data_IF_645616137340
#
_entry.id   IF_645616137340
#
_cell.length_a   1.000
_cell.length_b   1.000
_cell.length_c   1.000
_cell.angle_alpha   90.00
_cell.angle_beta   90.00
_cell.angle_gamma   90.00
#
_symmetry.space_group_name_H-M   'P 1'
#
loop_
_entity.id
_entity.type
_entity.pdbx_description
1 polymer ?
#
# COMPACT_ATOMS: atom_id res chain seq x y z
N UNK A 1 -35.93 9.42 -51.64
CA UNK A 1 -36.96 8.45 -50.68
C UNK A 1 -35.60 7.19 -50.33
N UNK A 2 -34.85 7.43 -49.51
CA UNK A 2 -34.44 6.83 -47.82
C UNK A 2 -34.01 7.44 -47.14
N UNK A 3 -34.96 7.53 -46.56
CA UNK A 3 -34.69 8.02 -44.68
C UNK A 3 -34.82 7.30 -43.84
N UNK A 4 -33.24 7.52 -43.60
CA UNK A 4 -32.49 6.29 -42.43
C UNK A 4 -32.53 7.01 -41.32
N UNK A 5 -33.56 6.21 -40.82
CA UNK A 5 -34.00 7.17 -38.82
C UNK A 5 -32.90 6.18 -37.83
N UNK A 6 -31.85 7.09 -37.63
CA UNK A 6 -31.23 7.46 -36.34
C UNK A 6 -31.60 6.50 -35.63
N UNK A 7 -32.14 5.13 -34.66
CA UNK A 7 -32.10 4.69 -33.70
C UNK A 7 -31.37 5.67 -32.96
N UNK A 8 -31.68 6.71 -31.55
CA UNK A 8 -31.32 6.93 -30.31
C UNK A 8 -30.73 5.13 -29.75
N UNK A 9 -29.36 5.23 -29.64
CA UNK A 9 -28.98 4.25 -29.08
C UNK A 9 -29.21 4.78 -27.15
N UNK A 10 -30.05 4.45 -26.34
CA UNK A 10 -30.01 4.11 -25.37
C UNK A 10 -29.16 3.90 -24.64
N UNK A 11 -28.79 4.75 -23.78
CA UNK A 11 -27.66 5.25 -22.78
C UNK A 11 -27.44 3.96 -21.84
N UNK A 12 -26.31 3.02 -22.39
CA UNK A 12 -26.02 1.87 -21.55
C UNK A 12 -25.91 2.26 -20.08
N UNK A 13 -26.92 1.48 -19.76
CA UNK A 13 -26.75 1.62 -18.14
C UNK A 13 -25.43 1.08 -17.35
N UNK A 14 -24.53 2.31 -16.94
CA UNK A 14 -23.17 2.55 -15.92
C UNK A 14 -23.48 1.02 -15.49
N UNK A 15 -22.54 -0.37 -16.14
CA UNK A 15 -22.84 -1.64 -15.27
C UNK A 15 -22.22 -1.00 -13.98
N UNK A 16 -22.90 -1.25 -12.89
CA UNK A 16 -22.55 -1.22 -11.53
C UNK A 16 -21.33 -2.23 -11.26
N UNK A 17 -20.54 -2.27 -11.59
CA UNK A 17 -19.22 -2.99 -11.60
C UNK A 17 -18.88 -3.03 -9.98
N UNK A 18 -19.55 -4.50 -9.64
CA UNK A 18 -19.48 -4.73 -8.01
C UNK A 18 -18.18 -4.69 -7.83
N UNK A 19 -18.11 -4.27 -6.81
CA UNK A 19 -16.39 -3.95 -6.12
C UNK A 19 -15.80 -5.71 -6.14
N UNK A 20 -14.54 -5.23 -6.64
CA UNK A 20 -14.12 -6.67 -6.89
C UNK A 20 -13.87 -7.26 -5.66
N UNK A 21 -14.44 -8.78 -5.49
CA UNK A 21 -14.63 -9.16 -4.26
C UNK A 21 -12.72 -9.50 -3.79
N UNK A 22 -12.87 -8.68 -2.55
CA UNK A 22 -11.38 -8.97 -1.86
C UNK A 22 -10.71 -10.39 -2.39
N UNK A 23 -9.56 -10.71 -2.27
CA UNK A 23 -8.98 -11.69 -2.64
C UNK A 23 -8.86 -12.17 -1.16
N UNK A 24 -9.77 -13.48 -0.66
CA UNK A 24 -9.58 -14.10 0.55
C UNK A 24 -8.66 -14.92 0.64
N UNK A 25 -7.23 -14.12 1.55
CA UNK A 25 -6.23 -14.73 2.49
C UNK A 25 -6.50 -15.76 3.13
N UNK A 26 -5.38 -16.82 2.77
CA UNK A 26 -5.58 -18.28 3.42
C UNK A 26 -5.06 -17.91 4.82
N UNK A 27 -5.27 -18.78 5.79
CA UNK A 27 -5.03 -18.73 7.50
C UNK A 27 -3.63 -19.61 6.99
N UNK A 28 -2.54 -19.29 8.45
CA UNK A 28 -1.77 -20.31 8.55
C UNK A 28 -2.10 -21.22 8.77
N UNK A 29 -3.19 -21.85 9.45
CA UNK A 29 -3.89 -23.31 10.03
C UNK A 29 -4.58 -23.71 8.50
N UNK A 30 -4.80 -23.31 7.76
CA UNK A 30 -5.47 -23.71 6.77
C UNK A 30 -4.40 -24.33 6.22
N UNK A 31 -3.40 -23.16 5.71
CA UNK A 31 -2.05 -23.97 4.65
C UNK A 31 -1.14 -25.03 5.29
N UNK A 32 -1.41 -24.83 6.69
CA UNK A 32 -0.55 -26.18 7.64
C UNK A 32 -1.43 -27.70 7.25
N UNK A 33 -2.87 -27.58 7.35
CA UNK A 33 -3.51 -28.59 7.00
C UNK A 33 -3.45 -29.22 5.98
N UNK A 34 -3.29 -27.96 4.39
CA UNK A 34 -3.29 -28.72 3.14
C UNK A 34 -1.73 -29.23 3.15
N UNK A 35 -0.68 -28.84 4.02
CA UNK A 35 0.32 -29.52 4.01
C UNK A 35 0.52 -30.51 4.44
N UNK A 36 -0.28 -31.09 5.64
CA UNK A 36 -0.35 -32.31 6.42
C UNK A 36 -1.19 -33.48 5.29
N UNK A 37 -2.18 -32.84 4.78
CA UNK A 37 -2.95 -33.76 3.61
C UNK A 37 -1.90 -34.34 2.00
N UNK A 38 -1.72 -33.03 2.09
CA UNK A 38 0.15 -33.07 0.89
C UNK A 38 1.04 -34.56 1.45
N UNK A 39 1.45 -34.44 2.50
CA UNK A 39 2.56 -35.35 3.11
C UNK A 39 1.80 -36.66 3.37
N UNK A 40 0.73 -36.98 3.91
CA UNK A 40 0.01 -38.13 3.76
C UNK A 40 -0.92 -38.86 2.50
N UNK A 41 -0.31 -37.68 1.51
CA UNK A 41 -1.45 -38.61 0.11
C UNK A 41 0.49 -38.73 -0.53
N UNK A 42 1.39 -38.09 -0.39
CA UNK A 42 2.62 -38.40 -0.67
C UNK A 42 3.17 -40.18 -0.35
N UNK A 43 2.92 -40.27 1.49
CA UNK A 43 3.01 -41.64 2.18
C UNK A 43 2.04 -42.28 1.23
N UNK A 44 0.99 -42.65 0.96
CA UNK A 44 0.59 -43.27 0.51
C UNK A 44 0.39 -43.79 -1.02
N UNK A 45 1.12 -43.01 -2.07
CA UNK A 45 1.85 -43.15 -3.29
C UNK A 45 2.85 -43.29 -3.28
N UNK A 46 3.85 -43.34 -1.73
CA UNK A 46 5.32 -44.19 -1.85
C UNK A 46 5.10 -45.65 -1.51
N UNK A 47 3.98 -45.48 -0.89
CA UNK A 47 3.28 -47.28 -0.28
C UNK A 47 2.89 -47.77 -1.33
N UNK A 48 2.27 -47.60 -2.04
CA UNK A 48 2.05 -48.09 -3.63
C UNK A 48 3.36 -48.43 -4.45
N UNK A 49 4.19 -47.08 -4.37
CA UNK A 49 4.82 -47.55 -5.59
C UNK A 49 5.85 -48.40 -5.29
N UNK A 50 6.08 -48.96 -3.93
CA UNK A 50 6.46 -49.78 -3.18
C UNK A 50 5.86 -51.16 -2.86
N UNK A 51 5.14 -51.28 -2.93
CA UNK A 51 4.07 -52.70 -3.46
C UNK A 51 4.27 -52.95 -4.86
N UNK A 52 4.09 -51.87 -5.94
CA UNK A 52 4.46 -52.70 -7.53
C UNK A 52 5.44 -52.81 -7.47
N UNK A 53 6.50 -52.11 -7.18
CA UNK A 53 7.81 -52.56 -7.87
C UNK A 53 8.81 -53.33 -7.65
N UNK A 54 8.49 -53.91 -6.35
CA UNK A 54 9.59 -54.74 -5.71
C UNK A 54 10.60 -53.82 -5.22
N UNK A 55 10.82 -52.97 -5.56
CA UNK A 55 12.70 -52.69 -5.29
C UNK A 55 12.34 -51.79 -4.64
N UNK A 56 12.52 -50.96 -3.96
CA UNK A 56 12.82 -50.25 -2.81
C UNK A 56 13.48 -48.77 -3.07
N UNK A 57 14.82 -49.35 -3.54
CA UNK A 57 15.45 -48.14 -4.45
C UNK A 57 15.31 -47.53 -5.10
N UNK A 58 13.91 -48.18 -6.40
CA UNK A 58 13.63 -47.17 -7.31
C UNK A 58 12.76 -46.41 -6.80
N UNK A 59 11.65 -46.62 -5.69
CA UNK A 59 10.47 -45.82 -5.10
C UNK A 59 11.26 -44.85 -4.43
N UNK A 60 12.36 -45.11 -4.34
CA UNK A 60 13.20 -44.11 -3.28
C UNK A 60 13.46 -43.35 -4.29
N UNK A 61 13.99 -43.71 -5.15
CA UNK A 61 14.97 -42.36 -6.10
C UNK A 61 13.70 -41.72 -6.83
N UNK A 62 12.58 -42.27 -7.39
CA UNK A 62 11.71 -41.34 -7.73
C UNK A 62 10.75 -40.21 -6.86
N UNK A 63 10.65 -40.87 -5.61
CA UNK A 63 10.15 -39.89 -4.49
C UNK A 63 11.30 -38.75 -4.21
N UNK A 64 12.61 -39.22 -4.17
CA UNK A 64 13.79 -37.90 -4.30
C UNK A 64 13.80 -37.22 -5.18
N UNK A 65 14.06 -37.62 -6.28
CA UNK A 65 13.39 -36.95 -7.69
C UNK A 65 12.72 -35.86 -7.82
N UNK A 66 11.08 -36.70 -7.57
CA UNK A 66 9.67 -35.60 -7.52
C UNK A 66 10.15 -34.89 -6.41
N UNK A 67 10.53 -34.94 -5.30
CA UNK A 67 10.66 -33.88 -4.23
C UNK A 67 11.80 -32.65 -4.61
N UNK A 68 12.84 -33.32 -5.29
CA UNK A 68 13.74 -32.14 -5.41
C UNK A 68 12.87 -31.13 -7.06
N UNK A 69 12.03 -32.25 -7.68
CA UNK A 69 11.57 -31.11 -8.58
C UNK A 69 10.31 -29.89 -8.06
N UNK A 70 9.95 -30.82 -7.38
CA UNK A 70 8.69 -30.04 -6.58
C UNK A 70 9.52 -28.78 -5.74
N UNK A 71 10.79 -28.96 -5.15
CA UNK A 71 11.13 -28.03 -4.03
C UNK A 71 11.55 -27.11 -5.50
N UNK A 72 12.00 -27.34 -6.28
CA UNK A 72 12.77 -26.54 -7.16
C UNK A 72 11.89 -25.14 -7.74
N UNK A 73 10.71 -26.24 -8.23
CA UNK A 73 9.57 -25.28 -8.90
C UNK A 73 8.54 -24.74 -7.77
N UNK A 74 8.25 -25.11 -6.23
CA UNK A 74 8.22 -24.05 -5.26
C UNK A 74 9.36 -22.86 -5.02
N UNK A 75 10.38 -23.20 -5.29
CA UNK A 75 11.63 -22.04 -4.75
C UNK A 75 11.35 -21.02 -6.25
N UNK A 76 11.11 -21.60 -7.23
CA UNK A 76 11.35 -20.34 -8.30
C UNK A 76 9.69 -19.81 -8.67
N UNK A 77 8.70 -20.82 -8.35
CA UNK A 77 7.59 -19.84 -7.86
C UNK A 77 7.58 -19.08 -6.64
N UNK A 78 7.67 -19.01 -5.59
CA UNK A 78 8.60 -17.78 -4.47
C UNK A 78 9.48 -16.85 -5.16
N UNK A 79 10.47 -17.19 -5.43
CA UNK A 79 11.25 -15.42 -6.34
C UNK A 79 10.80 -15.41 -7.28
N UNK A 80 9.82 -15.48 -8.22
CA UNK A 80 9.55 -14.64 -9.19
C UNK A 80 8.62 -14.68 -8.52
N UNK A 81 7.49 -14.34 -7.20
CA UNK A 81 6.70 -13.66 -6.37
C UNK A 81 7.24 -12.21 -5.87
N UNK A 82 8.52 -13.05 -4.88
CA UNK A 82 9.32 -11.99 -4.15
C UNK A 82 9.64 -10.84 -5.16
N UNK A 83 10.05 -11.36 -6.45
CA UNK A 83 10.62 -10.14 -7.52
C UNK A 83 9.34 -9.65 -8.14
N UNK A 84 8.55 -9.73 -8.33
CA UNK A 84 6.79 -9.16 -8.93
C UNK A 84 6.33 -8.33 -7.64
N UNK A 85 6.80 -8.58 -6.09
CA UNK A 85 6.26 -7.66 -5.01
C UNK A 85 7.24 -6.58 -5.12
N UNK A 86 9.05 -7.00 -5.16
CA UNK A 86 9.88 -6.11 -5.15
C UNK A 86 9.58 -4.80 -6.46
N UNK A 87 9.56 -5.17 -7.67
CA UNK A 87 9.32 -4.78 -9.32
C UNK A 87 7.82 -3.85 -8.67
N UNK A 88 6.61 -4.01 -8.46
CA UNK A 88 5.82 -3.51 -7.80
C UNK A 88 5.88 -2.39 -6.59
N UNK A 89 6.92 -2.84 -5.95
CA UNK A 89 7.46 -1.58 -4.62
C UNK A 89 7.95 -0.38 -5.55
N UNK A 90 9.35 -0.83 -6.22
CA UNK A 90 9.71 0.10 -7.07
C UNK A 90 8.57 0.76 -7.94
N UNK A 91 7.83 0.72 -8.56
CA UNK A 91 6.46 1.00 -9.39
C UNK A 91 5.61 2.14 -8.45
N UNK A 92 5.56 1.66 -7.21
CA UNK A 92 5.14 2.70 -5.73
C UNK A 92 5.74 3.81 -5.57
N UNK A 93 6.98 3.48 -5.45
CA UNK A 93 8.36 4.66 -5.21
C UNK A 93 8.18 5.36 -6.13
N UNK A 94 8.18 5.63 -7.63
CA UNK A 94 8.18 6.13 -8.80
C UNK A 94 7.27 6.87 -9.18
N UNK A 95 5.65 6.14 -8.54
CA UNK A 95 4.38 6.59 -8.36
C UNK A 95 3.58 6.33 -9.57
N UNK A 96 3.97 5.09 -10.11
CA UNK A 96 3.43 4.37 -11.64
C UNK A 96 2.45 3.24 -10.69
N UNK A 97 1.11 4.01 -10.32
CA UNK A 97 -0.31 3.10 -10.07
C UNK A 97 -0.36 1.97 -10.10
N UNK A 98 -0.68 2.28 -11.90
CA UNK A 98 -1.48 1.71 -12.44
C UNK A 98 -0.27 0.47 -13.43
N UNK A 99 0.94 0.16 -12.94
CA UNK A 99 1.79 -0.50 -13.31
C UNK A 99 1.78 -1.32 -12.04
N UNK A 100 1.98 -0.87 -10.72
CA UNK A 100 2.08 -1.35 -9.38
C UNK A 100 0.98 -2.23 -9.32
N UNK A 101 -0.79 -1.94 -9.35
CA UNK A 101 -1.93 -2.56 -9.20
C UNK A 101 -1.31 -3.46 -9.95
N UNK A 102 -1.41 -3.48 -11.44
CA UNK A 102 -1.04 -4.62 -12.41
C UNK A 102 -0.58 -6.11 -12.08
N UNK A 103 0.46 -5.46 -11.88
CA UNK A 103 1.46 -6.37 -11.17
C UNK A 103 1.28 -6.94 -9.98
N UNK A 104 0.91 -6.40 -8.71
CA UNK A 104 0.30 -6.98 -7.54
C UNK A 104 -1.31 -7.96 -7.91
N UNK A 105 -2.03 -7.20 -8.84
CA UNK A 105 -2.90 -7.97 -9.13
C UNK A 105 -2.80 -9.33 -9.93
N UNK A 106 -1.99 -9.43 -10.62
CA UNK A 106 -1.19 -10.91 -11.30
C UNK A 106 -0.85 -11.75 -9.98
N UNK A 107 -0.06 -10.83 -9.26
CA UNK A 107 0.54 -12.13 -8.01
C UNK A 107 -1.37 -12.93 -7.08
N UNK A 108 -1.88 -11.82 -6.71
CA UNK A 108 -3.01 -12.23 -6.31
C UNK A 108 -3.77 -12.99 -6.50
N UNK A 109 -4.25 -12.93 -7.72
CA UNK A 109 -4.99 -14.07 -8.92
C UNK A 109 -3.87 -15.21 -9.19
N UNK A 110 -2.50 -15.46 -9.27
CA UNK A 110 -1.79 -16.28 -9.05
C UNK A 110 -2.01 -17.47 -8.11
N UNK A 111 -2.31 -18.59 -8.32
CA UNK A 111 -2.55 -19.48 -7.79
C UNK A 111 -1.67 -20.27 -7.21
N UNK A 112 -0.47 -19.84 -7.57
CA UNK A 112 0.87 -20.79 -7.48
C UNK A 112 1.46 -19.99 -6.70
N UNK A 113 1.21 -18.91 -6.02
CA UNK A 113 1.72 -18.10 -5.23
C UNK A 113 1.33 -18.10 -3.91
N UNK A 114 3.09 -18.23 -2.93
CA UNK A 114 3.05 -18.91 -1.71
C UNK A 114 1.80 -18.12 -0.50
N UNK A 115 1.25 -18.89 0.40
CA UNK A 115 0.21 -17.41 0.82
C UNK A 115 0.48 -16.36 1.74
N UNK A 116 2.01 -16.59 2.35
CA UNK A 116 2.68 -15.42 3.13
C UNK A 116 3.07 -14.36 2.20
N UNK A 117 3.71 -14.21 0.80
CA UNK A 117 3.61 -14.06 -0.49
C UNK A 117 2.70 -13.03 -0.81
N UNK A 118 1.43 -13.59 -0.71
CA UNK A 118 0.32 -12.85 -0.70
C UNK A 118 -0.33 -12.04 -0.10
N UNK A 119 -0.07 -12.13 1.07
CA UNK A 119 -0.07 -11.22 2.50
C UNK A 119 0.91 -9.84 1.68
N UNK A 120 2.16 -9.62 1.33
CA UNK A 120 2.54 -9.09 0.89
C UNK A 120 2.41 -8.30 -0.01
N UNK A 121 1.96 -8.74 -1.15
CA UNK A 121 0.92 -8.36 -2.24
C UNK A 121 0.06 -7.37 -1.91
N UNK A 122 -1.13 -7.89 -0.63
CA UNK A 122 -2.09 -7.90 -0.43
C UNK A 122 -1.95 -6.47 0.22
N UNK A 123 -1.05 -6.32 0.68
CA UNK A 123 -0.20 -5.20 1.47
C UNK A 123 0.10 -4.21 0.67
N UNK A 124 1.11 -4.31 -0.02
CA UNK A 124 1.19 -3.00 -1.07
C UNK A 124 0.32 -3.06 -1.91
N UNK A 125 -0.75 -3.93 -2.64
CA UNK A 125 -2.15 -3.27 -3.33
C UNK A 125 -2.80 -2.75 -2.38
N UNK A 126 -2.99 -2.35 -0.85
CA UNK A 126 -3.67 -1.40 -0.04
C UNK A 126 -2.60 -0.63 0.14
N UNK A 127 -1.35 -0.15 0.17
CA UNK A 127 -0.97 1.00 -0.28
C UNK A 127 -1.44 1.88 -1.50
N UNK A 128 -1.30 1.01 -2.26
CA UNK A 128 -1.82 1.81 -4.20
C UNK A 128 -2.80 2.60 -3.70
N UNK A 129 -4.18 1.36 -3.07
CA UNK A 129 -5.56 2.30 -2.82
C UNK A 129 -5.21 3.41 -2.06
N UNK A 130 -4.41 3.72 -1.09
CA UNK A 130 -3.87 4.55 -0.39
C UNK A 130 -3.76 5.81 -0.91
N UNK A 131 -2.11 5.54 -2.07
CA UNK A 131 -2.58 6.33 -2.86
C UNK A 131 -2.75 6.66 -4.19
N UNK A 132 -4.25 6.39 -3.91
CA UNK A 132 -5.08 6.92 -4.93
C UNK A 132 -6.39 7.34 -4.36
N UNK A 133 -6.17 7.72 -2.63
CA UNK A 133 -7.36 7.99 -2.13
C UNK A 133 -8.07 7.54 -1.85
N UNK A 134 -8.19 5.90 -2.00
CA UNK A 134 -9.43 4.66 -2.10
C UNK A 134 -9.30 4.81 -0.27
N UNK A 135 -9.27 5.63 0.54
CA UNK A 135 -9.17 5.32 2.17
C UNK A 135 -9.66 3.49 2.92
N UNK A 136 -11.22 4.08 1.95
CA UNK A 136 -12.06 2.86 1.90
C UNK A 136 -11.37 1.58 1.95
N UNK A 137 -10.90 1.36 0.58
CA UNK A 137 -10.38 0.20 0.05
C UNK A 137 -9.40 -0.20 0.35
N UNK A 138 -8.53 0.69 0.67
CA UNK A 138 -7.23 0.61 1.61
C UNK A 138 -7.23 -0.31 2.75
N UNK A 139 -8.27 0.07 4.04
CA UNK A 139 -8.29 0.13 5.06
C UNK A 139 -8.72 -1.72 4.84
N UNK A 140 -10.08 -1.45 3.98
CA UNK A 140 -10.40 -2.94 3.62
C UNK A 140 -9.25 -3.87 3.49
N UNK A 141 -8.80 -3.96 2.85
CA UNK A 141 -7.23 -4.67 2.59
C UNK A 141 -6.43 -5.02 3.24
N UNK A 142 -6.30 -3.69 4.15
CA UNK A 142 -5.32 -4.10 5.24
C UNK A 142 -6.09 -4.79 6.39
N UNK A 143 -7.08 -4.94 6.65
CA UNK A 143 -7.85 -5.94 7.43
C UNK A 143 -8.18 -6.90 7.14
N UNK A 144 -8.28 -7.26 6.05
CA UNK A 144 -7.83 -8.41 5.45
C UNK A 144 -6.75 -9.30 5.68
N UNK A 145 -5.50 -8.48 5.07
CA UNK A 145 -4.08 -8.81 5.66
C UNK A 145 -3.92 -9.29 7.26
N UNK A 146 -4.42 -8.25 8.01
CA UNK A 146 -4.46 -8.29 9.62
C UNK A 146 -5.17 -10.03 9.82
N UNK A 147 -6.46 -10.25 9.43
CA UNK A 147 -7.76 -11.00 9.74
C UNK A 147 -6.75 -12.19 9.16
N UNK A 148 -5.96 -12.91 7.76
CA UNK A 148 -4.92 -13.78 7.96
C UNK A 148 -4.48 -14.48 8.76
N UNK A 149 -4.05 -13.88 10.03
CA UNK A 149 -3.14 -14.13 11.21
C UNK A 149 -2.07 -14.47 10.69
N UNK A 150 -1.26 -13.65 9.67
CA UNK A 150 -0.03 -14.30 8.96
C UNK A 150 0.78 -13.24 9.76
N UNK A 151 0.65 -11.61 9.92
CA UNK A 151 0.88 -10.78 10.62
C UNK A 151 1.28 -11.38 12.20
N UNK A 152 0.01 -11.73 12.97
CA UNK A 152 -0.22 -12.29 14.38
C UNK A 152 0.85 -13.24 14.72
N UNK A 153 0.90 -14.36 13.82
CA UNK A 153 1.65 -15.99 14.47
C UNK A 153 2.78 -15.73 14.31
N UNK A 154 3.72 -14.80 15.06
CA UNK A 154 4.64 -14.19 16.13
C UNK A 154 5.63 -14.88 15.02
N UNK A 155 5.97 -15.46 13.29
CA UNK A 155 7.42 -15.63 13.33
C UNK A 155 7.67 -15.58 11.53
N UNK A 156 6.58 -15.58 10.50
CA UNK A 156 6.82 -15.48 9.35
C UNK A 156 6.20 -13.61 8.24
N UNK A 157 6.27 -12.98 9.56
CA UNK A 157 5.59 -11.62 8.83
C UNK A 157 5.41 -10.84 10.02
N UNK A 158 6.04 -10.58 10.91
CA UNK A 158 6.13 -9.75 12.01
C UNK A 158 6.99 -8.37 11.76
N UNK A 159 7.82 -8.67 11.07
CA UNK A 159 8.33 -7.41 10.14
C UNK A 159 7.65 -6.70 9.42
N UNK A 160 6.91 -6.85 8.84
CA UNK A 160 5.71 -5.86 8.41
C UNK A 160 4.48 -5.84 9.38
N UNK A 161 3.97 -6.25 10.63
CA UNK A 161 2.86 -5.97 11.01
C UNK A 161 2.60 -4.62 11.30
N UNK A 162 3.88 -3.40 12.16
CA UNK A 162 4.01 -2.26 12.47
C UNK A 162 3.50 -1.65 11.10
N UNK A 163 3.90 -1.54 10.07
CA UNK A 163 3.93 -1.51 8.77
C UNK A 163 2.07 -1.04 8.49
N UNK A 164 1.55 -2.30 8.50
CA UNK A 164 0.22 -2.45 8.49
C UNK A 164 -0.22 -1.37 9.15
N UNK A 165 -0.37 -1.59 10.80
CA UNK A 165 -0.73 -1.12 11.70
C UNK A 165 -0.87 0.50 11.41
N UNK A 166 0.61 0.82 11.07
CA UNK A 166 0.98 2.16 10.65
C UNK A 166 -0.16 3.12 9.32
N UNK A 167 0.13 1.84 8.80
CA UNK A 167 -0.60 2.20 7.25
C UNK A 167 -2.17 2.40 7.59
N UNK A 168 -2.92 1.27 8.32
CA UNK A 168 -4.33 1.66 8.58
C UNK A 168 -4.85 2.74 9.42
N UNK A 169 -4.00 3.04 11.13
CA UNK A 169 -3.84 4.64 11.18
C UNK A 169 -3.50 5.39 10.25
N UNK A 170 -2.84 5.75 9.44
CA UNK A 170 -2.74 6.62 8.10
C UNK A 170 -3.69 6.72 7.59
N UNK A 171 -4.20 5.65 6.99
CA UNK A 171 -5.75 5.60 5.84
C UNK A 171 -6.89 5.99 6.92
N UNK A 172 -7.60 6.21 8.20
CA UNK A 172 -8.25 6.63 8.85
C UNK A 172 -7.85 8.11 9.18
N UNK A 173 -6.58 8.46 9.59
CA UNK A 173 -6.39 9.67 9.52
C UNK A 173 -6.91 10.48 8.09
N UNK A 174 -6.51 10.33 7.04
CA UNK A 174 -6.93 10.82 5.62
C UNK A 174 -8.25 11.06 5.24
N UNK A 175 -9.33 9.74 5.95
CA UNK A 175 -10.20 9.76 5.39
C UNK A 175 -11.21 10.66 6.59
N UNK A 176 -10.43 10.65 8.00
CA UNK A 176 -10.93 12.05 9.10
C UNK A 176 -11.71 11.42 10.15
N UNK A 177 -11.81 9.88 10.08
CA UNK A 177 -12.07 9.00 11.08
C UNK A 177 -10.81 8.99 12.17
N UNK A 178 -10.88 9.91 13.22
CA UNK A 178 -9.31 10.20 13.94
C UNK A 178 -9.28 9.08 15.02
N UNK A 179 -10.68 8.87 15.37
CA UNK A 179 -11.01 7.69 16.32
C UNK A 179 -10.42 6.66 15.78
N UNK A 180 -10.54 6.42 14.97
CA UNK A 180 -10.14 4.96 14.45
C UNK A 180 -8.75 4.66 14.16
N UNK A 181 -8.13 5.60 13.95
CA UNK A 181 -6.75 6.07 13.56
C UNK A 181 -5.65 6.22 14.77
N UNK A 182 -6.87 6.54 15.98
CA UNK A 182 -5.91 6.30 17.50
C UNK A 182 -6.11 5.03 17.64
N UNK A 183 -6.95 4.01 17.31
CA UNK A 183 -7.45 2.69 17.91
C UNK A 183 -6.30 2.08 17.17
N UNK A 184 -5.89 2.21 16.11
CA UNK A 184 -5.19 1.44 15.40
C UNK A 184 -3.82 1.70 15.76
N UNK A 185 -2.94 2.85 15.87
CA UNK A 185 -1.97 2.99 16.79
C UNK A 185 -1.92 2.42 17.75
N UNK A 186 -2.63 2.56 18.85
CA UNK A 186 -2.50 1.78 20.25
C UNK A 186 -2.13 0.60 19.85
N UNK A 187 -3.12 -0.29 18.95
CA UNK A 187 -3.10 -1.77 19.02
C UNK A 187 -1.83 -2.03 18.65
N UNK A 188 -1.07 -1.39 17.20
CA UNK A 188 0.08 -1.24 16.40
C UNK A 188 1.17 -1.45 17.59
N UNK A 189 0.96 0.00 18.44
CA UNK A 189 2.23 0.41 19.46
C UNK A 189 2.43 -0.89 20.60
N UNK A 190 1.34 -1.06 20.79
CA UNK A 190 1.26 -2.54 21.69
C UNK A 190 1.72 -4.07 20.88
N UNK A 191 2.17 -3.69 19.82
CA UNK A 191 2.65 -5.10 19.13
C UNK A 191 3.96 -5.37 19.56
N UNK A 192 4.70 -6.42 19.66
CA UNK A 192 6.19 -7.08 19.76
C UNK A 192 7.07 -6.46 19.32
N UNK A 193 6.76 -6.09 17.93
CA UNK A 193 7.22 -6.03 16.91
C UNK A 193 6.96 -4.58 16.35
N UNK A 194 6.62 -3.63 17.05
CA UNK A 194 6.29 -2.35 17.32
C UNK A 194 7.83 -1.31 16.96
N UNK A 195 7.93 -0.74 15.83
CA UNK A 195 9.35 -0.12 15.78
C UNK A 195 9.08 1.21 14.71
N UNK A 196 9.82 2.37 15.95
CA UNK A 196 9.33 4.05 15.92
C UNK A 196 9.11 4.57 14.26
N UNK A 197 10.30 4.32 13.70
CA UNK A 197 10.10 4.51 12.29
C UNK A 197 8.75 4.16 11.88
N UNK A 198 8.01 3.13 12.00
CA UNK A 198 7.11 2.75 10.72
C UNK A 198 5.42 4.31 11.48
N UNK A 199 6.18 4.83 12.30
CA UNK A 199 5.14 5.70 13.14
C UNK A 199 5.15 7.25 12.86
N UNK A 200 6.15 7.70 12.10
CA UNK A 200 6.73 9.45 11.97
C UNK A 200 5.69 9.65 11.24
N UNK A 201 5.52 8.71 10.30
CA UNK A 201 3.92 9.60 8.99
C UNK A 201 2.75 9.30 9.55
N UNK A 202 2.51 8.49 9.95
CA UNK A 202 0.97 8.36 10.72
C UNK A 202 0.71 9.52 11.94
N UNK A 203 1.66 9.30 12.49
CA UNK A 203 1.61 10.44 14.02
C UNK A 203 1.24 11.82 13.41
N UNK A 204 2.65 11.83 12.56
CA UNK A 204 2.61 13.71 11.95
C UNK A 204 1.10 13.69 11.32
N UNK A 205 0.76 12.69 10.38
CA UNK A 205 -0.81 13.20 10.14
C UNK A 205 -2.02 13.48 10.80
N UNK A 206 -1.83 12.33 12.02
CA UNK A 206 -3.01 12.52 13.39
C UNK A 206 -2.75 13.75 14.14
N UNK A 207 -1.22 14.32 14.31
CA UNK A 207 -1.49 16.02 15.15
C UNK A 207 -2.16 17.11 14.18
N UNK A 208 -1.35 16.92 12.81
CA UNK A 208 -1.86 17.67 11.87
C UNK A 208 -3.34 17.95 11.63
N UNK A 209 -3.95 16.69 11.45
CA UNK A 209 -6.05 17.12 11.33
C UNK A 209 -6.44 17.37 12.81
N UNK A 210 -5.88 16.53 14.30
CA UNK A 210 -6.17 17.28 15.16
C UNK A 210 -6.13 18.95 15.37
N UNK A 211 -5.24 19.43 14.49
CA UNK A 211 -4.75 21.28 14.25
C UNK A 211 -4.01 21.08 15.46
N UNK A 212 -2.71 20.36 16.15
CA UNK A 212 -2.06 20.25 17.03
C UNK A 212 -0.72 20.80 16.55
N UNK A 213 -0.83 22.09 15.84
CA UNK A 213 0.30 22.58 14.54
C UNK A 213 1.76 22.84 15.80
N UNK A 214 1.90 23.32 16.67
CA UNK A 214 2.96 23.63 17.51
C UNK A 214 3.51 22.24 17.98
N UNK A 215 2.48 21.50 18.30
CA UNK A 215 3.53 19.69 18.75
C UNK A 215 3.59 19.07 17.67
N UNK A 216 3.15 19.06 16.51
CA UNK A 216 3.41 18.73 15.34
C UNK A 216 5.19 18.96 14.83
N UNK A 217 5.03 20.67 14.92
CA UNK A 217 6.59 21.14 14.88
C UNK A 217 7.70 20.80 15.61
N UNK A 218 7.00 20.79 16.65
CA UNK A 218 8.51 20.10 18.09
C UNK A 218 8.28 18.51 17.50
N UNK A 219 7.28 17.61 17.51
CA UNK A 219 7.30 16.31 17.03
C UNK A 219 8.54 15.95 15.62
N UNK A 220 8.32 16.40 14.81
CA UNK A 220 9.33 16.96 13.60
C UNK A 220 10.67 17.32 13.88
N UNK A 221 11.05 18.38 14.62
CA UNK A 221 12.35 18.50 15.08
C UNK A 221 12.54 17.83 15.88
N UNK A 222 12.66 17.05 16.88
CA UNK A 222 12.87 16.19 18.13
C UNK A 222 13.26 14.62 17.31
N UNK A 223 12.08 14.23 16.54
CA UNK A 223 12.54 13.48 15.57
C UNK A 223 13.63 13.07 14.31
N UNK A 224 14.08 14.50 14.33
CA UNK A 224 14.72 14.37 12.53
C UNK A 224 15.92 13.67 12.06
N UNK A 225 16.71 13.61 13.13
CA UNK A 225 17.96 12.48 13.05
C UNK A 225 17.00 11.04 12.71
N UNK A 226 16.47 10.60 13.44
CA UNK A 226 15.29 9.37 13.29
C UNK A 226 14.52 9.54 11.78
N UNK A 227 14.13 10.73 11.28
CA UNK A 227 13.12 10.59 10.34
C UNK A 227 14.14 10.14 9.20
N UNK A 228 15.66 11.29 8.91
CA UNK A 228 16.35 10.89 8.28
C UNK A 228 16.91 9.95 7.62
N UNK A 229 17.17 8.68 9.02
CA UNK A 229 17.81 7.37 8.90
C UNK A 229 16.95 6.87 8.32
N UNK A 230 15.64 6.75 8.67
CA UNK A 230 14.47 5.53 8.33
C UNK A 230 13.49 5.69 7.77
N UNK A 231 13.23 6.98 7.25
CA UNK A 231 12.18 7.45 6.35
C UNK A 231 12.27 7.69 4.76
N UNK A 232 11.40 6.68 4.09
CA UNK A 232 11.81 6.77 2.80
C UNK A 232 11.95 8.57 2.42
N UNK A 233 12.55 8.51 1.05
CA UNK A 233 12.53 9.93 0.58
C UNK A 233 11.35 10.31 0.45
N UNK A 234 9.73 9.75 0.20
CA UNK A 234 8.91 9.84 -1.05
C UNK A 234 8.16 10.58 1.04
N UNK A 235 8.18 9.56 2.08
CA UNK A 235 7.78 10.07 3.59
C UNK A 235 8.20 11.06 3.90
N UNK A 236 10.03 11.44 3.68
CA UNK A 236 10.38 12.58 4.09
C UNK A 236 9.34 13.82 3.78
N UNK A 237 9.13 13.74 1.88
CA UNK A 237 8.55 14.74 1.51
C UNK A 237 6.89 15.03 1.61
N UNK A 238 6.30 13.58 2.19
CA UNK A 238 5.18 14.14 3.04
C UNK A 238 5.14 14.93 4.39
N UNK A 239 6.41 14.64 5.36
CA UNK A 239 6.66 15.50 6.08
C UNK A 239 7.14 16.71 6.18
N UNK A 240 7.81 16.93 5.39
CA UNK A 240 8.00 18.54 4.52
C UNK A 240 6.66 19.40 4.08
N UNK A 241 5.89 18.13 3.34
CA UNK A 241 4.53 18.99 3.26
C UNK A 241 3.65 19.51 4.29
N UNK A 242 3.80 18.74 5.20
CA UNK A 242 3.09 18.87 6.76
C UNK A 242 3.51 19.66 7.45
N UNK A 243 4.92 19.88 7.54
CA UNK A 243 5.98 21.27 8.14
C UNK A 243 5.49 22.37 7.66
N UNK A 244 5.59 22.47 6.44
CA UNK A 244 5.19 23.96 5.67
C UNK A 244 3.69 24.14 5.98
N UNK A 245 3.14 22.82 5.92
CA UNK A 245 0.81 23.34 5.91
C UNK A 245 1.41 24.18 7.54
N UNK A 246 1.55 23.17 8.33
CA UNK A 246 1.51 23.90 9.92
C UNK A 246 2.57 24.85 10.00
N UNK A 247 3.44 25.63 9.64
CA UNK A 247 3.93 26.43 9.90
C UNK A 247 2.86 27.73 8.97
N UNK A 248 2.23 27.73 8.12
CA UNK A 248 1.28 28.70 7.57
C UNK A 248 0.00 28.54 8.31
N UNK A 249 -0.35 27.60 8.86
CA UNK A 249 -1.68 27.78 10.03
C UNK A 249 -1.30 28.49 11.08
N UNK A 250 -0.31 28.13 11.35
CA UNK A 250 0.34 29.01 12.56
C UNK A 250 0.56 30.37 12.79
N UNK A 251 0.98 30.84 11.32
CA UNK A 251 1.42 32.33 10.94
C UNK A 251 0.30 32.90 10.42
N UNK A 252 -0.88 32.43 9.86
CA UNK A 252 -2.29 33.20 9.66
C UNK A 252 -2.88 33.38 10.87
N UNK A 253 -2.63 32.44 12.16
CA UNK A 253 -3.23 32.99 13.34
C UNK A 253 -2.27 33.98 13.93
N UNK A 254 -1.21 33.90 14.04
CA UNK A 254 -0.37 34.92 14.74
C UNK A 254 0.15 36.20 14.21
N UNK A 255 -0.26 36.58 12.73
CA UNK A 255 -0.44 37.36 12.14
C UNK A 255 -1.81 38.22 12.44
N UNK A 256 -2.44 37.63 12.51
CA UNK A 256 -3.68 38.19 12.77
C UNK A 256 -3.39 39.07 14.42
N UNK A 257 -2.57 38.52 15.33
CA UNK A 257 -1.74 39.20 16.30
C UNK A 257 -1.01 40.50 16.34
N UNK A 258 0.18 39.70 15.95
CA UNK A 258 1.85 40.24 15.86
C UNK A 258 2.38 39.65 14.71
N UNK A 259 2.62 40.86 13.48
CA UNK A 259 3.15 40.37 12.31
C UNK A 259 4.95 40.50 12.10
N UNK A 260 4.85 39.69 13.12
CA UNK A 260 6.74 38.91 13.28
C UNK A 260 6.52 37.80 12.45
N UNK A 261 6.87 37.79 11.44
CA UNK A 261 7.32 37.04 10.04
C UNK A 261 8.51 35.88 10.76
N UNK A 262 8.12 34.87 11.39
CA UNK A 262 9.58 33.88 11.70
C UNK A 262 9.84 33.25 10.07
N UNK A 263 10.40 33.78 9.42
CA UNK A 263 11.11 33.36 7.96
C UNK A 263 11.57 32.32 7.71
N UNK A 264 10.65 31.07 8.23
CA UNK A 264 11.22 29.78 7.32
C UNK A 264 10.73 29.64 6.15
N UNK A 265 11.80 29.61 4.99
CA UNK A 265 10.79 29.49 3.42
C UNK A 265 10.19 28.61 3.10
N UNK A 266 9.17 28.50 3.65
CA UNK A 266 8.00 27.87 3.11
C UNK A 266 7.91 26.84 1.51
N UNK A 267 8.49 28.40 0.68
CA UNK A 267 9.02 27.36 -0.78
C UNK A 267 9.94 27.12 -0.95
N UNK A 268 11.17 27.08 -0.17
CA UNK A 268 12.08 26.41 0.47
C UNK A 268 12.23 24.77 0.31
N UNK A 269 11.38 24.62 1.62
CA UNK A 269 10.85 23.53 1.69
C UNK A 269 9.47 22.46 0.89
N UNK A 270 8.91 22.75 0.37
CA UNK A 270 8.28 22.40 -1.06
C UNK A 270 9.18 21.97 -2.37
N UNK A 271 10.68 22.77 -2.27
CA UNK A 271 11.49 22.62 -3.42
C UNK A 271 11.47 21.16 -3.50
N UNK A 272 11.52 20.74 -4.99
CA UNK A 272 11.73 19.25 -5.49
C UNK A 272 10.45 18.22 -5.20
N UNK A 273 9.56 19.05 -4.92
CA UNK A 273 7.89 18.22 -4.50
C UNK A 273 7.13 18.23 -6.14
N UNK A 274 7.19 17.18 -6.66
CA UNK A 274 6.45 17.00 -8.19
C UNK A 274 4.80 17.16 -8.11
N UNK A 275 4.20 18.06 -8.84
CA UNK A 275 3.13 18.42 -8.99
C UNK A 275 2.07 16.94 -8.80
N UNK A 276 1.23 16.65 -8.46
CA UNK A 276 -0.19 16.09 -8.31
C UNK A 276 0.50 14.56 -7.51
N UNK A 277 1.81 14.46 -7.16
CA UNK A 277 2.27 13.53 -6.06
C UNK A 277 1.99 12.96 -5.21
N UNK A 278 1.02 14.04 -4.44
CA UNK A 278 0.37 14.26 -2.97
C UNK A 278 -0.84 14.29 -3.15
N UNK A 279 -1.99 14.27 -4.14
CA UNK A 279 -2.92 14.83 -4.46
C UNK A 279 -4.01 13.97 -3.37
N UNK A 280 -3.70 12.46 -3.68
CA UNK A 280 -4.41 11.79 -2.52
C UNK A 280 -4.73 11.93 -0.85
N UNK A 281 -3.68 12.54 -0.83
CA UNK A 281 -3.49 13.15 0.62
C UNK A 281 -4.48 14.05 0.89
N UNK A 282 -4.70 15.21 0.01
CA UNK A 282 -5.87 16.23 0.49
C UNK A 282 -7.05 16.11 -0.35
N UNK A 283 -7.57 15.11 -0.21
CA UNK A 283 -8.90 14.03 -1.12
C UNK A 283 -9.89 14.40 -0.16
N UNK A 284 -9.55 14.36 1.22
CA UNK A 284 -10.61 14.38 1.86
C UNK A 284 -10.37 15.57 3.17
N UNK A 285 -9.24 16.49 2.71
CA UNK A 285 -8.89 17.40 3.39
C UNK A 285 -8.80 19.00 2.70
N UNK A 286 -10.07 19.72 2.64
CA UNK A 286 -10.17 20.82 2.00
C UNK A 286 -9.10 22.24 2.04
N UNK A 287 -8.81 21.78 3.38
CA UNK A 287 -7.69 23.34 3.87
C UNK A 287 -6.59 22.55 3.75
N UNK A 288 -6.27 21.55 3.66
CA UNK A 288 -4.91 21.23 2.99
C UNK A 288 -4.78 20.50 1.43
N UNK A 289 -5.93 20.86 0.99
CA UNK A 289 -6.20 21.11 -0.62
C UNK A 289 -5.60 22.61 -0.90
N UNK A 290 -6.51 23.82 -0.14
CA UNK A 290 -6.35 24.90 -0.31
C UNK A 290 -4.92 25.56 -0.45
N UNK A 291 -4.33 25.01 0.22
CA UNK A 291 -2.89 25.05 0.72
C UNK A 291 -1.97 24.88 -0.60
N UNK A 292 -2.02 23.26 -0.88
CA UNK A 292 -1.06 22.50 -2.09
C UNK A 292 -2.41 23.47 -3.19
N UNK A 293 -3.20 23.79 -3.59
CA UNK A 293 -3.33 24.48 -4.58
C UNK A 293 -2.92 25.61 -4.81
N UNK A 294 -2.67 26.80 -3.72
CA UNK A 294 -1.85 28.15 -3.34
C UNK A 294 -0.37 28.19 -3.97
N UNK A 295 0.30 26.91 -3.71
CA UNK A 295 1.78 26.59 -3.90
C UNK A 295 1.84 25.71 -5.01
N UNK A 296 1.13 25.71 -5.96
CA UNK A 296 1.39 24.90 -7.45
C UNK A 296 1.58 23.15 -7.33
N UNK A 297 1.00 22.51 -6.34
CA UNK A 297 1.24 21.18 -5.94
C UNK A 297 0.36 19.75 -6.58
N UNK A 298 -0.98 21.04 -6.41
CA UNK A 298 -1.54 19.78 -7.01
C UNK A 298 -1.93 19.38 -8.66
N UNK A 299 -2.46 18.42 -9.27
CA UNK A 299 -2.10 18.45 -10.65
C UNK A 299 -2.86 19.36 -11.19
N UNK A 300 -2.81 19.57 -11.96
CA UNK A 300 -3.75 20.04 -13.17
C UNK A 300 -4.70 19.34 -13.84
N UNK A 301 -6.03 20.24 -13.40
CA UNK A 301 -7.67 19.13 -13.56
C UNK A 301 -7.10 18.62 -15.17
N UNK A 302 -6.62 17.69 -15.24
CA UNK A 302 -6.30 17.01 -16.58
C UNK A 302 -7.92 17.15 -18.17
N UNK A 303 -7.64 18.54 -18.47
CA UNK A 303 -8.89 19.34 -19.43
C UNK A 303 -9.23 18.48 -20.48
N UNK A 304 -9.73 17.20 -20.21
CA UNK A 304 -10.32 15.91 -20.91
C UNK A 304 -11.00 17.00 -22.33
N UNK A 305 -11.90 18.34 -22.35
CA UNK A 305 -12.00 19.08 -23.45
C UNK A 305 -11.45 19.79 -23.92
N UNK A 306 -9.87 19.55 -24.06
CA UNK A 306 -8.99 19.44 -24.64
C UNK A 306 -8.46 18.29 -25.58
N UNK A 307 -9.00 17.86 -26.25
CA UNK A 307 -8.98 16.87 -27.21
C UNK A 307 -7.86 17.12 -28.25
N UNK A 308 -6.53 16.92 -27.90
CA UNK A 308 -5.80 17.25 -28.83
C UNK A 308 -4.48 16.05 -28.48
N UNK A 309 -4.43 14.93 -29.21
CA UNK A 309 -3.85 14.01 -28.70
C UNK A 309 -2.32 13.98 -29.41
N UNK A 310 -2.01 14.89 -29.74
CA UNK A 310 -0.86 15.35 -30.55
C UNK A 310 0.38 16.42 -29.46
N UNK A 311 1.23 15.53 -29.46
CA UNK A 311 2.56 16.05 -28.53
C UNK A 311 3.15 15.51 -27.72
N UNK A 312 3.22 14.01 -27.09
CA UNK A 312 3.92 13.50 -26.56
C UNK A 312 5.05 12.48 -27.18
N UNK A 313 5.67 13.16 -28.12
CA UNK A 313 6.87 12.23 -28.75
C UNK A 313 7.64 13.37 -29.01
N UNK A 314 8.20 14.21 -28.31
CA UNK A 314 9.61 14.49 -27.93
C UNK A 314 10.18 15.07 -27.05
N UNK A 315 10.62 14.63 -26.35
CA UNK A 315 11.89 14.75 -24.61
C UNK A 315 12.52 13.50 -24.41
N UNK A 316 13.85 13.13 -25.01
CA UNK A 316 14.65 12.30 -24.11
C UNK A 316 15.44 12.92 -23.06
#
# INVERSE_FOLDING_TARGET
MVENALSPQAPQAAQKTRPPELPKLLTPRQTSLRAVGMVFGAEIVIGVLWALSQSAWLALGLFVGAAMLWGRQRRGNLQAAMTANERAREFLDLGALDDAEAVLDEVLASRRTPPSIRCFAAYYRALTSLRRGDYADARARLHGVLDSQWVNNGRTLQGIAPGVYASMALAATLDGDLEDAERWRELGRRSPASLERHWFVSDAYVLARRQRWTELLEFLERHQDAIEGTVSGVGIRQLQLLKAFALTQLQEREDNYRGLHSGEDIHAMLHGTRRGRFDHIAKRWPELRAFMAAHHLLAEPFDETSGDPLALDSAG
#
